data_IF_255282831915
#
_entry.id   IF_255282831915
#
_cell.length_a   1.000
_cell.length_b   1.000
_cell.length_c   1.000
_cell.angle_alpha   90.00
_cell.angle_beta   90.00
_cell.angle_gamma   90.00
#
_symmetry.space_group_name_H-M   'P 1'
#
loop_
_entity.id
_entity.type
_entity.pdbx_description
1 polymer ?
#
# COMPACT_ATOMS: atom_id res chain seq x y z
N UNK A 1 13.96 22.52 4.38
CA UNK A 1 14.70 21.40 4.23
C UNK A 1 13.80 20.05 4.93
N UNK A 2 12.86 20.27 5.53
CA UNK A 2 12.24 18.91 6.49
C UNK A 2 11.02 18.42 4.99
N UNK A 3 10.41 19.31 4.18
CA UNK A 3 9.32 18.75 3.34
C UNK A 3 10.20 18.09 2.56
N UNK A 4 11.80 18.48 1.99
CA UNK A 4 12.05 17.76 0.87
C UNK A 4 12.52 16.43 1.72
N UNK A 5 13.10 16.42 2.57
CA UNK A 5 13.51 15.06 3.40
C UNK A 5 12.73 14.54 3.48
N UNK A 6 11.27 15.00 3.90
CA UNK A 6 10.03 14.03 4.03
C UNK A 6 9.53 13.16 2.54
N UNK A 7 9.81 14.55 1.74
CA UNK A 7 9.61 13.66 0.37
C UNK A 7 10.63 12.38 -0.33
N UNK A 8 12.06 12.76 -0.19
CA UNK A 8 12.87 11.91 -0.11
C UNK A 8 12.67 10.37 0.63
N UNK A 9 12.23 10.37 1.49
CA UNK A 9 12.11 9.27 2.80
C UNK A 9 10.65 8.62 2.00
N UNK A 10 9.55 9.25 1.76
CA UNK A 10 8.12 8.52 1.03
C UNK A 10 8.62 8.03 -0.20
N UNK A 11 9.50 8.75 -1.19
CA UNK A 11 10.01 7.87 -2.47
C UNK A 11 10.76 6.87 -2.10
N UNK A 12 11.74 6.56 -1.48
CA UNK A 12 12.49 5.06 -0.85
C UNK A 12 11.19 4.41 -0.29
N UNK A 13 10.62 4.62 0.69
CA UNK A 13 9.51 3.83 1.39
C UNK A 13 8.65 3.32 0.32
N UNK A 14 8.41 4.23 -1.01
CA UNK A 14 6.93 3.65 -2.22
C UNK A 14 8.26 2.31 -2.88
N UNK A 15 8.97 2.77 -3.39
CA UNK A 15 9.96 2.02 -3.59
C UNK A 15 10.43 0.84 -3.43
N UNK A 16 11.48 0.78 -1.97
CA UNK A 16 11.46 -0.16 -1.30
C UNK A 16 10.27 -1.23 -1.02
N UNK A 17 9.29 -0.96 -0.56
CA UNK A 17 7.54 -1.30 -0.68
C UNK A 17 7.52 -2.35 -1.91
N UNK A 18 7.49 -1.49 -2.99
CA UNK A 18 7.41 -2.13 -3.69
C UNK A 18 8.24 -3.57 -4.24
N UNK A 19 9.56 -3.27 -4.47
CA UNK A 19 10.34 -4.01 -4.49
C UNK A 19 10.84 -4.66 -3.66
N UNK A 20 9.99 -4.96 -2.10
CA UNK A 20 9.43 -5.92 -1.55
C UNK A 20 8.44 -6.85 -1.56
N UNK A 21 8.06 -6.51 -1.95
CA UNK A 21 6.43 -7.18 -2.42
C UNK A 21 6.72 -7.71 -3.94
N UNK A 22 7.74 -7.50 -4.85
CA UNK A 22 7.90 -8.54 -6.06
C UNK A 22 8.87 -9.41 -5.70
N UNK A 23 10.04 -8.62 -4.81
CA UNK A 23 10.54 -10.12 -4.03
C UNK A 23 9.82 -11.49 -3.59
N UNK A 24 8.66 -10.77 -2.49
CA UNK A 24 8.31 -11.64 -1.59
C UNK A 24 7.41 -12.13 -2.72
N UNK A 25 6.57 -11.79 -3.43
CA UNK A 25 5.53 -12.69 -3.97
C UNK A 25 6.30 -14.04 -5.45
N UNK A 26 7.62 -13.96 -5.00
CA UNK A 26 8.48 -15.02 -5.95
C UNK A 26 8.50 -16.21 -5.44
N UNK A 27 8.29 -15.96 -4.07
CA UNK A 27 8.60 -16.66 -2.84
C UNK A 27 6.85 -17.97 -2.30
N UNK A 28 6.75 -19.48 -2.88
CA UNK A 28 5.36 -19.64 -2.80
C UNK A 28 5.06 -20.12 -1.58
N UNK A 29 6.00 -20.33 -0.76
CA UNK A 29 5.45 -20.59 1.25
C UNK A 29 4.75 -19.41 1.65
N UNK A 30 5.65 -18.22 1.65
CA UNK A 30 4.92 -16.96 1.78
C UNK A 30 3.51 -16.61 0.84
N UNK A 31 3.18 -16.80 -0.12
CA UNK A 31 1.70 -17.02 -0.98
C UNK A 31 1.04 -17.40 -0.37
N UNK A 32 1.18 -18.74 -0.10
CA UNK A 32 0.35 -20.40 0.75
C UNK A 32 -0.24 -19.25 1.79
N UNK A 33 0.56 -19.13 2.64
CA UNK A 33 0.52 -19.24 4.44
C UNK A 33 -0.01 -17.81 4.28
N UNK A 34 0.36 -16.22 3.31
CA UNK A 34 -1.06 -15.48 3.83
C UNK A 34 -2.19 -15.21 3.03
N UNK A 35 -2.73 -16.69 1.96
CA UNK A 35 -3.62 -17.09 1.46
C UNK A 35 -4.00 -17.44 2.68
N UNK A 36 -4.12 -18.52 3.59
CA UNK A 36 -4.35 -19.25 4.14
C UNK A 36 -4.58 -18.15 5.43
N UNK A 37 -3.96 -17.60 5.55
CA UNK A 37 -3.65 -16.28 6.87
C UNK A 37 -5.17 -15.19 6.12
N UNK A 38 -5.49 -14.76 4.99
CA UNK A 38 -6.71 -14.32 4.41
C UNK A 38 -8.24 -15.15 4.83
N UNK A 39 -7.71 -16.40 4.53
CA UNK A 39 -9.46 -17.40 4.45
C UNK A 39 -9.19 -17.95 5.89
N UNK A 40 -8.68 -17.88 6.73
CA UNK A 40 -8.84 -18.05 8.29
C UNK A 40 -9.89 -17.25 9.09
N UNK A 41 -9.91 -15.75 8.76
CA UNK A 41 -11.21 -15.38 9.13
C UNK A 41 -11.39 -14.19 7.77
N UNK A 42 -12.16 -14.54 6.81
CA UNK A 42 -12.76 -14.12 5.89
C UNK A 42 -12.87 -12.84 5.94
N UNK A 43 -13.84 -12.25 6.80
CA UNK A 43 -14.69 -11.43 7.21
C UNK A 43 -13.58 -10.35 7.73
N UNK A 44 -12.60 -10.41 8.59
CA UNK A 44 -11.88 -10.04 9.42
C UNK A 44 -10.79 -9.20 8.23
N UNK A 45 -10.11 -10.35 7.47
CA UNK A 45 -9.54 -10.03 6.85
C UNK A 45 -9.95 -9.22 5.29
N UNK A 46 -11.13 -9.46 5.05
CA UNK A 46 -12.26 -8.00 4.12
C UNK A 46 -12.43 -6.79 4.58
N UNK A 47 -12.59 -7.02 5.90
CA UNK A 47 -12.58 -5.16 7.01
C UNK A 47 -11.21 -4.60 7.04
N UNK A 48 -10.43 -5.27 7.20
CA UNK A 48 -8.99 -4.78 6.59
C UNK A 48 -8.11 -4.26 5.52
N UNK A 49 -9.25 -5.14 4.91
CA UNK A 49 -9.16 -4.77 3.14
C UNK A 49 -9.49 -3.27 2.77
N UNK A 50 -10.58 -3.16 3.24
CA UNK A 50 -11.58 -1.60 3.01
C UNK A 50 -11.25 -0.94 3.84
N UNK A 51 -10.54 -1.16 5.15
CA UNK A 51 -9.78 -0.15 5.77
C UNK A 51 -8.60 0.53 5.52
N UNK A 52 -7.65 -0.50 4.88
CA UNK A 52 -7.05 -0.15 3.85
C UNK A 52 -6.86 0.41 3.23
N UNK A 53 -8.14 0.37 2.43
CA UNK A 53 -8.34 0.93 0.76
C UNK A 53 -8.90 2.50 1.20
N UNK A 54 -9.76 2.03 2.29
CA UNK A 54 -9.95 4.02 2.73
C UNK A 54 -8.84 5.15 3.34
N UNK A 55 -8.28 4.30 3.58
CA UNK A 55 -6.96 5.36 4.63
C UNK A 55 -5.93 5.51 3.20
N UNK A 56 -5.86 4.73 2.14
CA UNK A 56 -5.24 5.14 0.52
C UNK A 56 -6.08 6.27 -0.25
N UNK A 57 -7.03 5.99 0.18
CA UNK A 57 -8.33 6.80 -0.51
C UNK A 57 -7.77 8.11 0.21
N UNK A 58 -8.05 8.19 1.10
CA UNK A 58 -8.12 9.52 2.48
C UNK A 58 -6.12 10.21 2.08
N UNK A 59 -5.63 9.28 2.36
CA UNK A 59 -3.81 10.04 1.70
C UNK A 59 -3.81 10.68 0.32
N UNK A 60 -4.42 9.73 -0.80
CA UNK A 60 -4.13 10.41 -2.11
C UNK A 60 -5.05 11.83 -2.25
N UNK A 61 -6.54 11.59 -2.33
CA UNK A 61 -7.71 13.09 -1.74
C UNK A 61 -6.39 14.11 -0.95
N UNK A 62 -5.96 13.77 0.55
CA UNK A 62 -5.14 15.28 1.08
C UNK A 62 -4.23 15.23 0.04
N UNK A 63 -3.40 14.61 -0.29
CA UNK A 63 -2.14 14.43 -1.58
C UNK A 63 -2.60 15.48 -2.50
N UNK A 64 -3.51 15.36 -3.09
CA UNK A 64 -4.20 15.93 -4.33
C UNK A 64 -3.94 17.45 -3.73
N UNK A 65 -5.30 17.52 -2.69
CA UNK A 65 -5.84 19.11 -2.07
C UNK A 65 -4.42 19.41 -1.77
N UNK A 66 -3.29 19.24 -1.11
CA UNK A 66 -2.05 19.62 -0.71
C UNK A 66 -1.28 20.79 -1.77
N UNK A 67 -1.13 19.37 -2.69
CA UNK A 67 -0.77 20.05 -3.79
C UNK A 67 -1.65 21.46 -4.62
N UNK A 68 -3.12 21.16 -5.05
CA UNK A 68 -3.64 22.25 -5.54
C UNK A 68 -3.49 23.53 -4.24
N UNK A 69 -2.91 23.50 -3.34
CA UNK A 69 -3.02 24.73 -2.20
C UNK A 69 -1.79 25.11 -1.68
N UNK A 70 -1.15 24.70 -3.06
CA UNK A 70 0.46 25.16 -2.94
C UNK A 70 1.57 24.82 -2.03
N UNK A 71 1.04 23.20 -1.61
CA UNK A 71 2.11 22.49 -0.33
C UNK A 71 2.59 21.64 -1.27
N UNK A 72 3.26 21.74 -2.14
CA UNK A 72 3.62 20.64 -3.21
C UNK A 72 4.20 19.85 -3.23
N UNK A 73 5.91 20.13 -2.16
CA UNK A 73 6.33 18.75 -1.58
C UNK A 73 5.62 17.30 -0.28
N UNK A 74 4.71 18.29 0.23
CA UNK A 74 4.02 17.11 1.06
C UNK A 74 2.73 16.68 0.29
N UNK A 75 2.43 17.37 -0.81
CA UNK A 75 1.16 16.40 -1.07
C UNK A 75 1.95 15.40 -2.25
N UNK A 76 3.26 15.56 -2.80
CA UNK A 76 3.99 14.71 -3.28
C UNK A 76 4.37 13.52 -2.50
N UNK A 77 4.60 13.78 -0.94
CA UNK A 77 4.82 12.88 -0.15
C UNK A 77 3.68 11.64 0.34
N UNK A 78 2.66 12.37 0.22
CA UNK A 78 1.08 11.87 0.76
C UNK A 78 0.68 10.94 -0.57
N UNK A 79 1.06 11.12 -1.62
CA UNK A 79 0.61 10.30 -2.78
C UNK A 79 1.57 9.02 -3.03
N UNK A 80 2.73 9.38 -2.60
CA UNK A 80 3.86 8.37 -2.68
C UNK A 80 3.60 6.96 -1.20
N UNK A 81 2.71 7.83 -0.14
CA UNK A 81 2.15 7.30 1.15
C UNK A 81 0.73 6.59 0.26
N UNK A 82 0.30 7.24 -0.13
CA UNK A 82 -1.28 6.25 -0.73
C UNK A 82 -0.82 5.56 -2.00
N UNK A 83 0.56 5.15 -2.62
CA UNK A 83 0.81 4.65 -3.84
C UNK A 83 1.77 2.73 -2.82
N UNK A 84 2.33 3.35 -1.77
CA UNK A 84 2.80 2.41 -0.41
C UNK A 84 1.37 1.30 -0.29
N UNK A 85 0.35 2.13 0.38
CA UNK A 85 -0.80 1.61 0.73
C UNK A 85 -1.32 0.64 -0.66
N UNK A 86 -1.40 1.38 -1.53
CA UNK A 86 -2.22 0.68 -2.87
C UNK A 86 -1.03 -0.77 -3.63
N UNK A 87 -0.51 -0.80 -3.01
CA UNK A 87 1.16 -1.55 -3.51
C UNK A 87 0.57 -2.92 -2.36
N UNK A 88 0.12 -2.30 -1.02
CA UNK A 88 -0.38 -3.66 0.20
C UNK A 88 -2.27 -4.23 -0.97
N UNK A 89 -2.39 -3.41 -1.01
CA UNK A 89 -4.03 -3.68 -1.33
C UNK A 89 -3.97 -4.63 -2.31
N UNK A 90 -3.15 -4.20 -3.61
CA UNK A 90 -3.19 -4.78 -4.95
C UNK A 90 -2.81 -6.50 -4.49
N UNK A 91 -1.57 -6.48 -3.88
CA UNK A 91 -0.95 -7.45 -3.72
C UNK A 91 -2.11 -8.50 -2.67
N UNK A 92 -2.26 -7.84 -2.05
CA UNK A 92 -3.53 -8.67 -0.77
C UNK A 92 -4.63 -9.16 -1.75
N UNK A 93 -5.32 -8.32 -2.68
CA UNK A 93 -6.74 -8.77 -3.50
C UNK A 93 -6.00 -9.78 -4.52
N UNK A 94 -4.86 -9.59 -5.40
CA UNK A 94 -4.27 -11.04 -6.05
C UNK A 94 -3.99 -12.13 -5.57
N UNK A 95 -3.57 -12.13 -4.21
CA UNK A 95 -3.22 -13.22 -3.04
C UNK A 95 -5.16 -14.09 -3.01
N UNK A 96 -5.63 -13.24 -2.60
CA UNK A 96 -6.96 -13.42 -2.37
C UNK A 96 -7.67 -14.10 -3.70
N UNK A 97 -7.19 -13.33 -4.52
CA UNK A 97 -7.89 -13.96 -6.23
C UNK A 97 -7.04 -15.40 -6.84
N UNK A 98 -6.29 -15.91 -6.28
CA UNK A 98 -5.69 -16.75 -6.12
C UNK A 98 -6.62 -18.50 -5.90
N UNK A 99 -6.78 -19.61 -7.13
CA UNK A 99 -7.67 -20.34 -6.80
C UNK A 99 -6.63 -21.30 -5.42
N UNK A 100 -7.54 -21.96 -4.40
CA UNK A 100 -7.00 -22.84 -3.14
C UNK A 100 -6.36 -23.68 -3.85
N UNK A 101 -5.12 -24.34 -3.28
CA UNK A 101 -4.42 -25.40 -3.72
C UNK A 101 -5.19 -26.63 -3.03
#
# INVERSE_FOLDING_TARGET
MAEALLLAVSVVVLVGTVALFLWRVRNPTWVRDTQLTQNASPVTSLVMVVLGALLVALALAFGVVSIATGRSLIGWAMICAAGSGLAHLVVTVWIRRRPLP
#
